data_IF_941823245336
#
_entry.id   IF_941823245336
#
_cell.length_a   1.000
_cell.length_b   1.000
_cell.length_c   1.000
_cell.angle_alpha   90.00
_cell.angle_beta   90.00
_cell.angle_gamma   90.00
#
_symmetry.space_group_name_H-M   'P 1'
#
loop_
_entity.id
_entity.type
_entity.pdbx_description
1 polymer ?
#
# COMPACT_ATOMS: atom_id res chain seq x y z
N UNK A 1 28.78 15.19 -43.16
CA UNK A 1 28.75 15.73 -41.99
C UNK A 1 27.33 16.29 -41.48
N UNK A 2 26.98 15.65 -40.08
CA UNK A 2 25.80 15.68 -39.56
C UNK A 2 24.11 15.13 -40.26
N UNK A 3 23.90 14.31 -39.21
CA UNK A 3 23.83 13.94 -38.30
C UNK A 3 22.79 12.68 -37.46
N UNK A 4 23.58 11.39 -37.40
CA UNK A 4 22.87 10.46 -37.34
C UNK A 4 22.59 9.95 -35.64
N UNK A 5 21.18 10.41 -35.09
CA UNK A 5 20.86 10.51 -34.00
C UNK A 5 19.28 11.05 -33.87
N UNK A 6 18.40 9.92 -34.70
CA UNK A 6 16.99 9.83 -34.39
C UNK A 6 16.83 8.70 -34.52
N UNK A 7 16.95 7.64 -33.87
CA UNK A 7 16.94 6.20 -32.87
C UNK A 7 17.39 6.41 -31.44
N UNK A 8 17.20 7.24 -30.71
CA UNK A 8 17.27 6.54 -29.18
C UNK A 8 16.00 7.07 -27.91
N UNK A 9 14.89 7.56 -28.48
CA UNK A 9 13.94 7.79 -27.91
C UNK A 9 12.37 7.34 -27.91
N UNK A 10 12.10 5.74 -28.40
CA UNK A 10 11.26 4.74 -28.45
C UNK A 10 11.43 4.60 -27.25
N UNK A 11 11.24 5.51 -25.87
CA UNK A 11 10.59 5.40 -24.58
C UNK A 11 9.37 4.44 -24.67
N UNK A 12 9.01 3.07 -24.74
CA UNK A 12 7.74 2.71 -24.65
C UNK A 12 7.24 3.12 -23.38
N UNK A 13 6.36 3.96 -23.56
CA UNK A 13 5.51 4.61 -22.88
C UNK A 13 4.54 4.19 -22.00
N UNK A 14 3.83 2.92 -22.73
CA UNK A 14 2.96 2.36 -22.67
C UNK A 14 3.10 1.27 -20.97
N UNK A 15 4.45 0.94 -20.91
CA UNK A 15 5.16 0.07 -19.36
C UNK A 15 4.86 1.27 -18.23
N UNK A 16 5.42 2.14 -18.20
CA UNK A 16 5.88 3.37 -17.43
C UNK A 16 4.59 3.84 -16.78
N UNK A 17 3.37 3.87 -17.36
CA UNK A 17 2.21 5.07 -16.76
C UNK A 17 1.68 4.32 -16.08
N UNK A 18 1.69 3.09 -15.68
CA UNK A 18 1.40 2.77 -14.31
C UNK A 18 2.28 2.47 -13.67
N UNK A 19 3.22 2.35 -13.31
CA UNK A 19 4.03 2.56 -11.51
C UNK A 19 4.32 4.09 -11.72
N UNK A 20 4.14 5.19 -12.22
CA UNK A 20 3.96 6.71 -12.74
C UNK A 20 2.83 6.72 -12.02
N UNK A 21 1.81 6.32 -12.27
CA UNK A 21 0.50 6.72 -11.54
C UNK A 21 0.77 6.05 -10.19
N UNK A 22 0.77 5.17 -10.03
CA UNK A 22 1.16 4.52 -8.48
C UNK A 22 1.99 5.69 -7.71
N UNK A 23 2.88 5.57 -8.23
CA UNK A 23 3.85 5.90 -7.68
C UNK A 23 3.79 7.93 -7.19
N UNK A 24 3.02 8.72 -7.82
CA UNK A 24 2.16 9.71 -7.34
C UNK A 24 0.99 9.47 -6.75
N UNK A 25 0.10 8.17 -6.49
CA UNK A 25 -0.59 8.23 -5.62
C UNK A 25 -0.43 7.68 -4.58
N UNK A 26 1.07 7.05 -4.02
CA UNK A 26 1.58 6.61 -2.93
C UNK A 26 1.95 7.99 -2.37
N UNK A 27 2.58 8.95 -3.29
CA UNK A 27 3.24 10.22 -2.90
C UNK A 27 2.10 11.28 -2.14
N UNK A 28 1.03 11.12 -2.84
CA UNK A 28 0.33 11.84 -2.24
C UNK A 28 -0.39 11.56 -0.78
N UNK A 29 -0.51 10.22 -0.65
CA UNK A 29 -0.74 9.33 0.61
C UNK A 29 0.01 9.70 1.69
N UNK A 30 1.31 9.78 1.14
CA UNK A 30 2.43 10.00 2.49
C UNK A 30 2.43 11.59 2.95
N UNK A 31 2.10 12.36 2.17
CA UNK A 31 1.81 13.50 2.20
C UNK A 31 0.47 13.73 3.15
N UNK A 32 -0.64 13.35 2.84
CA UNK A 32 -1.74 13.53 3.83
C UNK A 32 -1.61 12.66 5.14
N UNK A 33 -0.40 11.70 5.25
CA UNK A 33 -0.04 10.94 6.20
C UNK A 33 0.74 11.73 7.26
N UNK A 34 1.01 12.29 6.63
CA UNK A 34 2.47 13.56 6.93
C UNK A 34 1.55 14.61 7.88
N UNK A 35 0.80 15.15 6.63
CA UNK A 35 -0.02 16.43 7.41
C UNK A 35 -0.74 15.89 8.75
N UNK A 36 -1.62 14.76 8.56
CA UNK A 36 -2.53 14.08 9.85
C UNK A 36 -1.62 14.22 10.97
N UNK A 37 0.15 13.92 11.00
CA UNK A 37 0.93 13.64 11.41
C UNK A 37 1.39 14.81 12.18
N UNK A 38 1.20 16.33 11.83
CA UNK A 38 1.06 17.40 12.22
C UNK A 38 0.14 17.70 12.97
N UNK A 39 -1.20 17.48 12.57
CA UNK A 39 -2.16 18.03 13.92
C UNK A 39 -2.12 16.71 15.00
N UNK A 40 -1.62 17.47 16.24
CA UNK A 40 -1.99 16.83 17.63
C UNK A 40 -3.45 16.60 18.23
N UNK A 41 -4.05 17.60 17.24
CA UNK A 41 -5.70 17.21 18.64
C UNK A 41 -6.42 15.96 17.55
N UNK A 42 -6.08 15.30 16.51
CA UNK A 42 -6.45 14.39 15.78
C UNK A 42 -6.09 13.07 16.63
N UNK A 43 -4.86 12.96 16.75
CA UNK A 43 -4.10 11.94 17.43
C UNK A 43 -4.63 11.46 18.76
N UNK A 44 -5.38 12.14 19.62
CA UNK A 44 -6.08 11.61 20.97
C UNK A 44 -7.07 11.04 20.88
N UNK A 45 -8.08 11.36 19.72
CA UNK A 45 -9.58 10.67 19.85
C UNK A 45 -9.37 9.80 18.73
N UNK A 46 -8.31 9.30 17.55
CA UNK A 46 -8.82 8.53 16.44
C UNK A 46 -7.31 7.81 15.98
N UNK A 47 -6.86 6.81 15.88
CA UNK A 47 -5.80 5.91 15.51
C UNK A 47 -5.87 6.04 14.45
N UNK A 48 -4.23 6.56 13.76
CA UNK A 48 -3.87 6.98 12.52
C UNK A 48 -4.60 5.68 11.03
N UNK A 49 -4.59 4.65 11.11
CA UNK A 49 -5.10 3.70 10.61
C UNK A 49 -6.81 4.13 10.46
N UNK A 50 -7.50 4.52 11.27
CA UNK A 50 -9.18 4.54 11.18
C UNK A 50 -9.18 6.07 9.84
N UNK A 51 -8.12 7.20 9.92
CA UNK A 51 -8.37 8.08 9.53
C UNK A 51 -7.91 8.01 8.21
N UNK A 52 -6.75 7.32 8.01
CA UNK A 52 -6.59 6.67 6.19
C UNK A 52 -7.92 6.12 5.90
N UNK A 53 -8.34 5.38 6.47
CA UNK A 53 -9.57 4.30 5.73
C UNK A 53 -10.82 5.51 5.14
N UNK A 54 -10.70 6.50 6.32
CA UNK A 54 -11.75 7.22 6.29
C UNK A 54 -11.80 7.80 4.95
N UNK A 55 -10.53 8.40 5.00
CA UNK A 55 -10.28 9.46 3.97
C UNK A 55 -10.22 8.61 2.28
N UNK A 56 -9.81 7.21 2.83
CA UNK A 56 -9.55 6.61 1.25
C UNK A 56 -11.33 6.68 0.32
N UNK A 57 -11.61 5.73 1.60
CA UNK A 57 -13.12 5.67 1.74
C UNK A 57 -14.15 7.06 0.79
N UNK A 58 -13.87 8.66 1.24
CA UNK A 58 -14.35 9.63 0.97
C UNK A 58 -13.58 9.90 -0.40
N UNK A 59 -12.53 9.57 -0.47
CA UNK A 59 -12.04 10.21 -1.86
C UNK A 59 -12.39 9.06 -2.84
N UNK A 60 -12.44 7.75 -2.80
CA UNK A 60 -13.10 6.35 -3.65
C UNK A 60 -14.49 7.05 -3.99
N UNK A 61 -15.40 7.08 -3.20
CA UNK A 61 -16.98 7.84 -2.83
C UNK A 61 -17.26 8.67 -4.23
N UNK A 62 -15.96 9.94 -3.64
CA UNK A 62 -15.83 11.48 -4.49
C UNK A 62 -15.10 10.98 -6.30
N UNK A 63 -14.58 9.70 -6.07
CA UNK A 63 -14.45 9.41 -7.70
C UNK A 63 -15.34 8.52 -8.51
N UNK A 64 -15.58 7.76 -7.88
CA UNK A 64 -16.82 6.85 -8.23
C UNK A 64 -18.06 7.68 -8.63
N UNK A 65 -18.24 8.98 -7.77
CA UNK A 65 -19.48 9.82 -8.38
C UNK A 65 -18.94 10.81 -9.62
N UNK A 66 -17.79 11.13 -9.83
CA UNK A 66 -17.54 12.24 -10.68
C UNK A 66 -17.05 11.54 -12.27
N UNK A 67 -16.85 9.91 -12.36
CA UNK A 67 -15.88 9.21 -13.10
C UNK A 67 -16.96 7.61 -13.64
N UNK A 68 -17.75 7.35 -13.06
CA UNK A 68 -18.71 6.22 -12.82
C UNK A 68 -17.82 5.15 -13.08
N UNK A 69 -16.56 5.13 -12.93
CA UNK A 69 -15.53 3.77 -13.05
C UNK A 69 -15.49 2.67 -11.64
N UNK A 70 -16.15 1.79 -12.23
CA UNK A 70 -15.77 0.38 -10.72
C UNK A 70 -14.83 0.47 -9.94
N UNK A 71 -14.24 1.04 -8.99
CA UNK A 71 -13.13 0.82 -8.42
C UNK A 71 -12.62 -0.59 -8.06
N UNK A 72 -12.87 -1.32 -8.62
CA UNK A 72 -12.33 -2.58 -8.09
C UNK A 72 -11.00 -3.01 -8.02
N UNK A 73 -10.67 -3.64 -6.50
CA UNK A 73 -9.39 -4.00 -6.50
C UNK A 73 -8.48 -5.42 -7.61
N UNK A 74 -8.41 -5.00 -8.54
CA UNK A 74 -8.09 -6.34 -9.02
C UNK A 74 -6.52 -7.21 -8.56
N UNK A 75 -6.77 -8.32 -8.11
CA UNK A 75 -5.65 -9.33 -7.70
C UNK A 75 -4.15 -8.80 -8.20
N UNK A 76 -4.09 -8.95 -9.44
CA UNK A 76 -2.57 -8.46 -9.94
C UNK A 76 -2.11 -7.14 -9.51
N UNK A 77 -3.06 -6.19 -9.61
CA UNK A 77 -2.86 -4.83 -8.90
C UNK A 77 -2.39 -4.70 -7.41
N UNK A 78 -2.88 -5.41 -6.54
CA UNK A 78 -3.47 -5.25 -5.64
C UNK A 78 -1.71 -6.08 -5.02
N UNK A 79 -1.23 -7.48 -5.52
CA UNK A 79 0.45 -8.64 -5.29
C UNK A 79 1.30 -7.96 -6.11
N UNK A 80 1.61 -7.13 -7.28
CA UNK A 80 2.15 -6.46 -7.57
C UNK A 80 2.76 -5.03 -7.06
N UNK A 81 1.89 -4.26 -6.53
CA UNK A 81 2.02 -2.77 -6.20
C UNK A 81 1.39 -2.35 -4.97
N UNK A 82 0.80 -3.00 -4.68
CA UNK A 82 0.24 -2.29 -2.58
C UNK A 82 0.99 -3.27 -1.96
N UNK A 83 0.87 -4.84 -1.63
CA UNK A 83 1.75 -5.72 -1.29
C UNK A 83 3.12 -5.36 -0.90
N UNK A 84 4.14 -5.04 -1.80
CA UNK A 84 5.28 -5.28 -1.59
C UNK A 84 5.88 -3.87 -0.63
N UNK A 85 4.94 -2.28 -1.23
CA UNK A 85 5.52 -1.46 0.43
C UNK A 85 4.60 -1.80 1.34
N UNK A 86 3.11 -2.28 1.46
CA UNK A 86 2.91 -2.64 3.19
C UNK A 86 3.52 -3.79 3.44
N UNK A 87 3.66 -4.26 3.14
CA UNK A 87 5.55 -5.64 3.95
C UNK A 87 6.01 -5.41 3.55
N UNK A 88 6.84 -4.54 3.40
CA UNK A 88 8.31 -3.29 3.25
C UNK A 88 7.94 -2.46 4.42
N UNK A 89 6.87 -1.85 4.67
CA UNK A 89 6.66 -0.71 5.65
C UNK A 89 6.41 -1.59 7.21
N UNK A 90 5.58 -2.70 7.15
CA UNK A 90 5.26 -3.49 8.31
C UNK A 90 7.24 -3.82 9.02
N UNK A 91 7.64 -4.87 8.07
CA UNK A 91 8.59 -4.97 8.31
C UNK A 91 9.74 -4.09 8.64
N UNK A 92 10.20 -3.05 8.32
CA UNK A 92 10.82 -1.65 8.62
C UNK A 92 10.97 -1.47 9.77
N UNK A 93 8.88 -1.01 10.74
CA UNK A 93 9.03 -0.78 11.62
C UNK A 93 9.22 -1.76 13.00
N UNK A 94 9.30 -3.08 12.33
CA UNK A 94 9.36 -4.35 13.01
C UNK A 94 10.95 -4.22 14.26
N UNK A 95 10.81 -4.60 15.36
CA UNK A 95 12.17 -4.66 15.88
C UNK A 95 12.56 -5.96 16.05
N UNK A 96 14.28 -6.11 15.14
CA UNK A 96 14.25 -7.47 14.98
C UNK A 96 15.26 -8.22 15.96
N UNK A 97 15.78 -7.62 16.92
CA UNK A 97 16.22 -8.27 18.02
C UNK A 97 15.26 -8.78 18.66
N UNK A 98 13.99 -8.51 19.06
CA UNK A 98 12.96 -8.89 19.52
C UNK A 98 12.12 -9.85 19.12
N UNK A 99 12.04 -9.83 17.84
CA UNK A 99 11.69 -10.76 16.92
C UNK A 99 12.00 -12.09 16.88
N UNK A 100 13.41 -12.09 16.58
CA UNK A 100 14.66 -13.26 16.37
C UNK A 100 14.99 -13.85 18.16
N UNK A 101 14.63 -13.22 19.12
CA UNK A 101 14.85 -13.85 20.27
C UNK A 101 13.59 -14.58 20.51
N UNK A 102 12.57 -14.42 20.03
CA UNK A 102 11.14 -14.64 20.37
C UNK A 102 10.52 -15.55 18.76
N UNK A 103 11.70 -16.28 18.01
CA UNK A 103 11.11 -16.79 16.71
C UNK A 103 10.02 -17.82 16.95
N UNK A 104 10.86 -18.91 18.06
CA UNK A 104 9.59 -20.02 18.04
C UNK A 104 8.14 -19.77 18.56
N UNK A 105 7.78 -18.89 19.37
CA UNK A 105 6.68 -18.44 19.44
C UNK A 105 6.06 -17.91 18.43
N UNK A 106 6.81 -16.95 17.67
CA UNK A 106 5.86 -16.16 17.01
C UNK A 106 5.44 -16.94 16.01
N UNK A 107 6.57 -17.89 15.18
CA UNK A 107 6.49 -19.35 14.06
C UNK A 107 5.02 -19.94 14.78
N UNK A 108 4.94 -20.20 16.00
CA UNK A 108 4.31 -21.02 16.69
C UNK A 108 2.38 -20.70 16.27
N UNK A 109 2.55 -19.27 16.73
CA UNK A 109 1.37 -17.91 16.36
C UNK A 109 0.46 -17.90 15.30
N UNK A 110 1.74 -17.96 14.61
CA UNK A 110 1.68 -17.77 13.13
C UNK A 110 1.27 -18.92 12.00
N UNK A 111 2.22 -20.15 12.14
CA UNK A 111 1.50 -21.62 11.52
C UNK A 111 0.34 -22.22 12.22
N UNK A 112 0.27 -22.36 13.47
CA UNK A 112 -0.78 -23.14 14.27
C UNK A 112 -2.11 -22.24 14.21
N UNK A 113 -1.86 -21.15 14.69
CA UNK A 113 -3.00 -19.81 14.65
C UNK A 113 -4.11 -19.46 13.21
N UNK A 114 -3.07 -19.71 11.73
CA UNK A 114 -3.73 -19.78 10.51
C UNK A 114 -3.82 -20.79 10.32
N UNK A 115 -3.65 -21.94 10.94
CA UNK A 115 -4.31 -23.56 10.75
C UNK A 115 -5.43 -24.04 11.41
N UNK A 116 -5.60 -23.04 12.82
CA UNK A 116 -6.87 -23.28 13.29
C UNK A 116 -8.15 -21.96 12.79
N UNK A 117 -7.50 -21.29 12.53
CA UNK A 117 -8.32 -19.74 11.84
C UNK A 117 -9.10 -21.13 10.53
N UNK A 118 -8.20 -21.05 9.24
CA UNK A 118 -8.35 -22.23 8.35
C UNK A 118 -9.71 -23.20 8.91
N UNK A 119 -9.37 -24.15 10.02
CA UNK A 119 -9.87 -25.23 10.08
C UNK A 119 -11.94 -24.47 11.02
N UNK A 120 -11.60 -23.38 11.70
CA UNK A 120 -12.39 -22.73 12.24
C UNK A 120 -13.68 -21.98 11.14
N UNK A 121 -13.34 -20.95 10.67
CA UNK A 121 -13.63 -20.53 9.42
C UNK A 121 -13.70 -20.42 8.44
N UNK A 122 -12.77 -21.05 7.55
CA UNK A 122 -13.22 -21.66 6.39
C UNK A 122 -13.86 -23.46 5.89
N UNK A 123 -14.71 -23.11 6.73
CA UNK A 123 -16.11 -24.19 5.98
C UNK A 123 -16.49 -23.42 5.03
#
# INVERSE_FOLDING_TARGET
MKTATKNIASIKWNNVEAPLLILSWLICIVIAKTAFHSSNTLKRLFPESAVLIVLGLTAGYFIYEVFHIDLYLHPDLFFFYLLPPIVLEAGYFMPSHEFLANVWTILLYAVLGTLMNIVMIGK
#
